data_IF_133161150122
#
_entry.id   IF_133161150122
#
_cell.length_a   1.000
_cell.length_b   1.000
_cell.length_c   1.000
_cell.angle_alpha   90.00
_cell.angle_beta   90.00
_cell.angle_gamma   90.00
#
_symmetry.space_group_name_H-M   'P 1'
#
loop_
_entity.id
_entity.type
_entity.pdbx_description
1 polymer ?
#
# COMPACT_ATOMS: atom_id res chain seq x y z
N UNK A 1 31.73 -52.53 32.50
CA UNK A 1 31.03 -51.54 32.17
C UNK A 1 30.86 -50.15 31.14
N UNK A 2 31.11 -50.85 30.19
CA UNK A 2 31.35 -49.64 28.54
C UNK A 2 29.77 -49.64 27.80
N UNK A 3 29.22 -51.37 27.97
CA UNK A 3 28.07 -50.43 27.42
C UNK A 3 26.80 -50.23 27.33
N UNK A 4 27.03 -49.28 28.79
CA UNK A 4 26.00 -47.86 29.03
C UNK A 4 26.20 -46.82 28.70
N UNK A 5 27.22 -46.52 28.52
CA UNK A 5 27.67 -44.90 28.12
C UNK A 5 27.31 -44.97 26.67
N UNK A 6 27.59 -46.18 25.69
CA UNK A 6 27.16 -45.71 24.38
C UNK A 6 25.47 -45.57 23.85
N UNK A 7 24.65 -46.46 24.94
CA UNK A 7 23.69 -46.23 24.64
C UNK A 7 22.84 -45.10 24.68
N UNK A 8 23.63 -44.37 25.83
CA UNK A 8 23.02 -43.25 26.65
C UNK A 8 23.62 -41.94 25.51
N UNK A 9 25.03 -41.85 24.83
CA UNK A 9 25.32 -40.78 23.53
C UNK A 9 24.41 -40.98 22.15
N UNK A 10 24.53 -42.14 22.26
CA UNK A 10 22.94 -42.34 20.84
C UNK A 10 21.58 -41.73 21.25
N UNK A 11 21.24 -42.09 22.44
CA UNK A 11 19.57 -41.70 22.89
C UNK A 11 20.02 -39.83 22.64
N UNK A 12 20.96 -39.23 23.67
CA UNK A 12 20.92 -38.09 23.10
C UNK A 12 21.26 -37.14 21.98
N UNK A 13 21.83 -37.77 20.70
CA UNK A 13 22.23 -37.51 19.91
C UNK A 13 20.51 -37.69 18.86
N UNK A 14 19.89 -38.76 19.05
CA UNK A 14 18.35 -39.06 18.27
C UNK A 14 17.07 -37.81 19.11
N UNK A 15 17.44 -37.26 20.39
CA UNK A 15 16.70 -36.07 20.91
C UNK A 15 17.00 -34.75 19.92
N UNK A 16 18.10 -34.37 19.67
CA UNK A 16 18.83 -33.57 19.48
C UNK A 16 18.18 -32.92 17.69
N UNK A 17 18.35 -34.44 17.08
CA UNK A 17 17.98 -34.22 15.96
C UNK A 17 16.21 -34.09 15.86
N UNK A 18 15.64 -35.00 16.71
CA UNK A 18 14.41 -34.69 16.42
C UNK A 18 13.80 -33.09 16.81
N UNK A 19 14.36 -32.45 17.57
CA UNK A 19 14.09 -31.43 18.35
C UNK A 19 14.62 -30.22 17.16
N UNK A 20 15.60 -30.35 16.14
CA UNK A 20 15.92 -29.79 15.77
C UNK A 20 15.18 -29.58 14.12
N UNK A 21 14.77 -30.98 13.35
CA UNK A 21 13.92 -31.27 12.75
C UNK A 21 12.48 -31.07 13.27
N UNK A 22 12.09 -30.38 14.44
CA UNK A 22 10.79 -29.86 15.11
C UNK A 22 10.60 -28.71 14.73
N UNK A 23 11.59 -27.69 14.69
CA UNK A 23 11.95 -26.49 14.92
C UNK A 23 12.33 -25.94 13.14
N UNK A 24 12.70 -26.61 12.45
CA UNK A 24 12.54 -26.25 10.81
C UNK A 24 11.49 -26.90 10.22
N UNK A 25 10.56 -27.67 10.65
CA UNK A 25 9.35 -27.96 10.80
C UNK A 25 8.15 -26.85 10.75
N UNK A 26 8.14 -26.09 11.94
CA UNK A 26 7.60 -24.85 12.65
C UNK A 26 8.37 -24.02 11.97
N UNK A 27 9.07 -23.67 11.49
CA UNK A 27 9.59 -22.18 11.06
C UNK A 27 8.91 -22.39 9.63
N UNK A 28 9.41 -23.46 8.71
CA UNK A 28 8.59 -23.65 7.31
C UNK A 28 7.33 -23.10 7.17
N UNK A 29 6.42 -23.61 8.32
CA UNK A 29 5.19 -23.53 8.09
C UNK A 29 4.53 -22.04 8.81
N UNK A 30 5.36 -21.46 9.79
CA UNK A 30 5.17 -20.01 10.07
C UNK A 30 5.43 -19.20 9.11
N UNK A 31 6.42 -19.27 8.58
CA UNK A 31 7.05 -18.37 7.24
C UNK A 31 6.06 -18.39 5.91
N UNK A 32 5.63 -19.63 5.69
CA UNK A 32 4.86 -19.61 4.23
C UNK A 32 3.30 -20.07 4.44
N UNK A 33 2.53 -19.94 5.53
CA UNK A 33 1.39 -20.71 6.04
C UNK A 33 1.36 -18.97 5.79
N UNK A 34 1.24 -17.93 6.23
CA UNK A 34 0.10 -17.08 5.93
C UNK A 34 -0.22 -16.46 4.84
N UNK A 35 0.91 -16.50 4.09
CA UNK A 35 0.14 -15.97 2.56
C UNK A 35 -0.49 -17.15 1.72
N UNK A 36 0.20 -18.59 1.86
CA UNK A 36 -1.16 -19.66 1.22
C UNK A 36 -2.42 -19.42 1.86
N UNK A 37 -2.43 -19.70 2.87
CA UNK A 37 -3.29 -19.69 3.38
C UNK A 37 -4.65 -18.49 3.56
N UNK A 38 -4.37 -17.07 2.91
CA UNK A 38 -4.76 -16.15 2.63
C UNK A 38 -5.30 -16.63 1.15
N UNK A 39 -4.50 -16.63 0.45
CA UNK A 39 -4.92 -17.25 -0.97
C UNK A 39 -5.87 -18.72 -1.15
N UNK A 40 -5.44 -19.67 -0.48
CA UNK A 40 -6.42 -20.85 -0.43
C UNK A 40 -7.88 -20.34 0.23
N UNK A 41 -7.95 -19.55 1.07
CA UNK A 41 -8.95 -19.02 1.83
C UNK A 41 -9.89 -18.02 0.88
N UNK A 42 -9.24 -17.14 0.20
CA UNK A 42 -9.68 -15.80 -0.10
C UNK A 42 -10.82 -16.83 -2.06
N UNK A 43 -9.69 -18.47 -2.33
CA UNK A 43 -10.34 -19.11 -3.56
C UNK A 43 -11.58 -19.59 -2.93
N UNK A 44 -11.51 -20.41 -1.92
CA UNK A 44 -12.35 -21.45 -1.71
C UNK A 44 -13.61 -21.08 -0.20
N UNK A 45 -12.90 -20.45 0.72
CA UNK A 45 -13.64 -20.36 1.75
C UNK A 45 -14.40 -18.53 1.95
N UNK A 46 -14.30 -17.87 0.80
CA UNK A 46 -14.89 -16.79 0.94
C UNK A 46 -16.18 -16.38 0.65
N UNK A 47 -16.34 -17.16 -0.51
CA UNK A 47 -17.89 -17.18 -1.53
C UNK A 47 -18.85 -17.76 -0.70
N UNK A 48 -18.53 -18.75 0.62
CA UNK A 48 -19.07 -19.26 1.57
C UNK A 48 -19.61 -19.03 2.91
N UNK A 49 -18.64 -17.69 3.27
CA UNK A 49 -18.38 -16.82 4.31
C UNK A 49 -19.25 -15.34 3.82
N UNK A 50 -18.92 -15.57 2.54
CA UNK A 50 -19.94 -14.15 2.47
C UNK A 50 -21.67 -13.89 2.02
N UNK A 51 -21.75 -15.35 1.84
CA UNK A 51 -23.04 -15.65 1.61
C UNK A 51 -24.06 -14.94 2.26
N UNK A 52 -25.34 -14.91 1.76
CA UNK A 52 -26.37 -14.06 2.57
C UNK A 52 -27.00 -14.41 3.84
N UNK A 53 -26.78 -15.98 3.85
CA UNK A 53 -27.36 -16.96 5.10
C UNK A 53 -26.83 -16.75 6.08
N UNK A 54 -25.30 -16.39 6.36
CA UNK A 54 -24.85 -15.93 7.84
C UNK A 54 -24.83 -14.48 8.16
N UNK A 55 -25.20 -14.49 9.52
CA UNK A 55 -25.25 -13.19 10.22
C UNK A 55 -24.73 -12.54 10.04
N UNK A 56 -24.52 -11.05 9.46
CA UNK A 56 -23.51 -10.10 9.43
C UNK A 56 -22.42 -9.77 10.46
N UNK A 57 -22.55 -9.86 11.52
CA UNK A 57 -21.43 -10.00 12.83
C UNK A 57 -20.16 -11.21 12.65
N UNK A 58 -21.10 -12.13 11.61
CA UNK A 58 -19.78 -13.11 11.56
C UNK A 58 -19.46 -13.27 10.49
N UNK A 59 -20.17 -12.30 9.27
CA UNK A 59 -19.47 -12.04 7.99
C UNK A 59 -17.90 -11.51 7.85
N UNK A 60 -17.23 -12.47 7.01
CA UNK A 60 -15.62 -11.80 6.88
C UNK A 60 -15.40 -10.72 6.22
N UNK A 61 -14.81 -9.80 6.51
CA UNK A 61 -14.72 -8.42 6.07
C UNK A 61 -14.51 -8.21 4.54
N UNK A 62 -15.42 -8.09 3.91
CA UNK A 62 -14.67 -8.28 2.57
C UNK A 62 -13.39 -8.00 1.74
N UNK A 63 -12.59 -6.62 2.87
CA UNK A 63 -11.05 -6.49 2.47
C UNK A 63 -9.98 -8.05 2.86
N UNK A 64 -10.59 -8.45 3.54
CA UNK A 64 -9.20 -9.78 3.89
C UNK A 64 -8.77 -10.61 2.18
N UNK A 65 -10.21 -10.38 1.40
CA UNK A 65 -9.91 -10.64 0.55
C UNK A 65 -9.39 -10.26 -0.80
N UNK A 66 -8.96 -8.99 -0.85
CA UNK A 66 -9.24 -8.03 -1.98
C UNK A 66 -7.39 -8.48 -1.70
N UNK A 67 -6.74 -9.58 -2.93
CA UNK A 67 -5.58 -9.94 -3.09
C UNK A 67 -5.71 -8.60 -4.30
N UNK A 68 -4.10 -7.63 -4.59
CA UNK A 68 -3.94 -6.93 -5.30
C UNK A 68 -5.11 -6.32 -5.83
N UNK A 69 -5.14 -4.91 -5.69
CA UNK A 69 -5.79 -4.22 -6.00
C UNK A 69 -5.50 -3.93 -7.50
N UNK A 70 -6.53 -4.14 -8.42
CA UNK A 70 -6.41 -4.23 -9.73
C UNK A 70 -6.35 -2.42 -9.75
N UNK A 71 -5.57 -2.10 -10.23
CA UNK A 71 -4.68 -0.54 -10.91
C UNK A 71 -6.64 0.09 -11.08
N UNK A 72 -6.65 1.17 -10.63
CA UNK A 72 -8.12 1.29 -10.67
C UNK A 72 -8.10 1.52 -12.50
N UNK A 73 -8.74 1.94 -13.11
CA UNK A 73 -8.48 2.28 -14.32
C UNK A 73 -8.47 4.00 -14.31
N UNK A 74 -7.09 4.06 -15.26
CA UNK A 74 -6.47 5.16 -15.22
C UNK A 74 -7.27 6.34 -15.44
N UNK A 75 -7.63 7.47 -14.40
CA UNK A 75 -8.12 9.00 -14.45
C UNK A 75 -7.90 9.26 -15.51
N UNK A 76 -8.70 9.86 -16.54
CA UNK A 76 -8.44 10.57 -17.96
C UNK A 76 -8.71 11.94 -17.31
N UNK A 77 -7.85 12.81 -17.70
CA UNK A 77 -8.18 14.57 -17.60
C UNK A 77 -8.23 15.07 -18.62
N UNK A 78 -9.28 15.50 -19.01
CA UNK A 78 -9.28 16.61 -20.75
C UNK A 78 -9.38 17.92 -20.50
N UNK A 79 -9.47 18.64 -18.82
CA UNK A 79 -9.60 20.06 -18.60
C UNK A 79 -8.35 20.40 -17.56
N UNK A 80 -7.13 20.79 -18.50
CA UNK A 80 -5.83 21.32 -17.49
C UNK A 80 -6.28 22.38 -16.36
N UNK A 81 -7.21 23.15 -16.32
CA UNK A 81 -7.57 23.75 -15.01
C UNK A 81 -8.14 22.96 -14.03
N UNK A 82 -8.58 21.56 -14.10
CA UNK A 82 -8.98 20.88 -12.87
C UNK A 82 -7.30 19.78 -12.75
N UNK A 83 -6.34 19.72 -13.38
CA UNK A 83 -5.22 19.03 -13.20
C UNK A 83 -4.64 19.36 -11.48
N UNK A 84 -4.75 20.28 -11.00
CA UNK A 84 -3.89 20.43 -9.79
C UNK A 84 -4.97 20.44 -9.04
N UNK A 85 -6.04 20.41 -8.85
CA UNK A 85 -7.28 20.05 -7.74
C UNK A 85 -7.76 18.58 -8.01
N UNK A 86 -7.50 17.73 -9.16
CA UNK A 86 -7.47 16.07 -9.14
C UNK A 86 -6.39 15.55 -8.81
N UNK A 87 -5.31 16.24 -8.86
CA UNK A 87 -3.97 15.38 -8.36
C UNK A 87 -3.83 15.82 -6.74
N UNK A 88 -4.29 16.52 -6.47
CA UNK A 88 -4.60 17.00 -5.18
C UNK A 88 -5.38 15.85 -4.09
N UNK A 89 -6.77 16.03 -5.09
CA UNK A 89 -7.91 14.98 -4.29
C UNK A 89 -7.32 13.78 -4.50
N UNK A 90 -6.75 12.92 -5.39
CA UNK A 90 -6.16 11.83 -5.70
C UNK A 90 -5.20 11.41 -4.20
N UNK A 91 -4.52 12.35 -4.09
CA UNK A 91 -3.04 12.44 -3.19
C UNK A 91 -4.28 12.65 -1.61
N UNK A 92 -4.67 13.00 -1.61
CA UNK A 92 -5.12 13.04 -0.07
C UNK A 92 -6.45 12.08 -0.16
N UNK A 93 -7.36 11.62 -0.89
CA UNK A 93 -7.93 10.33 -1.35
C UNK A 93 -7.03 8.99 -1.12
N UNK A 94 -5.54 8.98 -1.76
CA UNK A 94 -4.80 8.02 -1.30
C UNK A 94 -4.02 8.03 -0.02
N UNK A 95 -3.89 8.99 1.07
CA UNK A 95 -3.66 9.62 2.15
C UNK A 95 -4.83 9.03 3.50
N UNK A 96 -5.76 9.23 2.84
CA UNK A 96 -7.05 8.61 3.91
C UNK A 96 -7.19 6.94 3.73
N UNK A 97 -6.46 6.53 2.88
CA UNK A 97 -6.69 5.20 2.62
C UNK A 97 -5.80 4.32 3.17
N UNK A 98 -4.12 4.83 3.59
CA UNK A 98 -3.36 4.40 4.32
C UNK A 98 -3.32 4.58 5.64
N UNK A 99 -4.35 5.19 6.59
CA UNK A 99 -4.48 5.77 7.76
C UNK A 99 -5.73 4.78 8.17
N UNK A 100 -6.66 4.36 6.91
CA UNK A 100 -7.50 2.88 7.51
C UNK A 100 -6.25 1.70 7.96
N UNK A 101 -5.36 1.70 7.74
CA UNK A 101 -4.60 0.94 8.73
C UNK A 101 -4.20 -0.38 7.61
N UNK A 102 -4.50 -0.79 6.53
CA UNK A 102 -4.82 -1.86 5.91
C UNK A 102 -3.40 -1.90 5.16
N UNK A 103 -2.51 -1.02 4.65
CA UNK A 103 -1.31 -0.99 4.39
C UNK A 103 -0.33 -1.15 4.99
N UNK A 104 1.18 -2.52 5.03
CA UNK A 104 2.18 -2.22 5.71
C UNK A 104 3.07 -2.56 4.68
N UNK A 105 2.75 -2.17 2.98
CA UNK A 105 3.47 -1.89 1.92
C UNK A 105 3.79 -0.73 1.29
N UNK A 106 4.28 -0.57 0.24
CA UNK A 106 4.22 0.80 -0.93
C UNK A 106 3.09 0.13 -1.65
N UNK A 107 2.59 0.86 -2.09
CA UNK A 107 1.46 1.15 -3.31
C UNK A 107 0.75 2.10 -4.33
N UNK A 108 0.56 1.65 -5.53
CA UNK A 108 0.40 2.80 -6.14
C UNK A 108 -1.39 2.76 -6.07
N UNK A 109 -1.59 4.20 -5.85
CA UNK A 109 -2.81 4.68 -5.51
C UNK A 109 -3.64 5.00 -7.05
N UNK A 110 -3.67 5.83 -8.00
CA UNK A 110 -4.28 6.31 -8.86
C UNK A 110 -2.97 6.21 -9.75
N UNK A 111 -3.54 6.19 -11.18
CA UNK A 111 -2.99 6.38 -12.42
C UNK A 111 -3.74 7.56 -13.14
N UNK A 112 -2.99 9.19 -13.20
CA UNK A 112 -3.80 10.03 -13.99
C UNK A 112 -2.78 10.05 -15.48
N UNK A 113 -4.10 10.26 -16.50
CA UNK A 113 -3.79 10.17 -18.25
C UNK A 113 -4.57 11.46 -18.44
N UNK A 114 -3.19 12.24 -18.94
CA UNK A 114 -3.55 14.00 -19.62
C UNK A 114 -4.36 13.01 -20.79
N UNK A 115 -5.57 13.62 -21.21
CA UNK A 115 -6.45 13.36 -22.22
C UNK A 115 -6.19 14.22 -23.34
N UNK A 116 -6.71 13.54 -24.67
CA UNK A 116 -6.19 14.43 -25.84
C UNK A 116 -6.37 15.65 -25.70
N UNK A 117 -7.37 16.58 -24.90
CA UNK A 117 -7.47 17.75 -24.94
C UNK A 117 -6.43 18.78 -25.26
N UNK A 118 -5.75 18.02 -24.05
CA UNK A 118 -4.46 18.65 -23.52
C UNK A 118 -3.14 18.79 -24.68
N UNK A 119 -3.37 19.46 -25.43
CA UNK A 119 -2.33 19.50 -26.26
C UNK A 119 -0.73 20.80 -25.99
N UNK A 120 -0.64 21.44 -24.94
CA UNK A 120 0.35 21.87 -24.67
C UNK A 120 0.97 21.33 -23.35
N UNK A 121 2.13 21.38 -22.59
CA UNK A 121 2.67 21.11 -21.57
C UNK A 121 1.89 22.16 -20.54
N UNK A 122 1.52 21.39 -19.45
CA UNK A 122 0.96 22.32 -18.28
C UNK A 122 2.06 21.66 -17.29
N UNK A 123 1.65 23.55 -16.66
CA UNK A 123 3.07 23.74 -15.21
C UNK A 123 2.26 22.90 -14.08
N UNK A 124 2.95 21.98 -13.23
CA UNK A 124 2.39 21.21 -12.42
C UNK A 124 3.21 21.54 -11.26
N UNK A 125 3.35 21.84 -10.40
CA UNK A 125 4.72 22.15 -9.49
C UNK A 125 4.01 21.83 -8.07
N UNK A 126 4.89 21.20 -7.38
CA UNK A 126 4.11 21.16 -5.87
C UNK A 126 4.12 22.14 -4.97
N UNK A 127 4.46 23.81 -5.61
CA UNK A 127 4.11 25.13 -4.80
C UNK A 127 2.52 24.88 -4.56
N UNK A 128 2.14 24.62 -6.33
CA UNK A 128 0.60 25.35 -6.65
C UNK A 128 -0.41 24.53 -5.71
N UNK A 129 0.23 22.74 -5.67
CA UNK A 129 -0.26 22.16 -4.63
C UNK A 129 -0.53 22.14 -3.31
N UNK A 130 0.71 22.63 -3.09
CA UNK A 130 0.90 23.42 -1.40
C UNK A 130 -0.08 24.30 -1.30
N UNK A 131 -0.15 25.65 -2.26
CA UNK A 131 -1.04 26.59 -1.93
C UNK A 131 -2.51 26.19 -2.11
N UNK A 132 -3.13 25.25 -2.58
CA UNK A 132 -4.34 24.95 -2.53
C UNK A 132 -4.55 23.78 -1.23
N UNK A 133 -3.78 23.26 -1.00
CA UNK A 133 -3.82 22.78 0.60
C UNK A 133 -3.84 23.53 1.41
N UNK A 134 -3.23 24.85 1.31
CA UNK A 134 -3.41 26.01 2.44
C UNK A 134 -4.81 26.70 2.36
N UNK A 135 -5.30 26.92 0.89
CA UNK A 135 -6.69 27.85 0.97
C UNK A 135 -7.60 26.95 1.33
N UNK A 136 -7.59 25.85 1.21
CA UNK A 136 -8.88 24.95 1.67
C UNK A 136 -8.53 23.79 3.12
N UNK A 137 -7.72 25.24 3.85
CA UNK A 137 -7.55 24.44 5.03
C UNK A 137 -7.05 23.06 5.08
N UNK A 138 -6.57 22.49 4.53
CA UNK A 138 -6.39 20.61 4.47
C UNK A 138 -4.82 20.41 4.88
N UNK A 139 -4.65 21.21 5.44
CA UNK A 139 -3.04 21.10 5.89
C UNK A 139 -2.97 19.93 7.17
N UNK A 140 -4.04 20.36 7.76
CA UNK A 140 -4.41 19.21 8.95
C UNK A 140 -4.45 17.63 8.52
N UNK A 141 -4.90 17.34 7.16
CA UNK A 141 -4.79 16.07 6.96
C UNK A 141 -3.88 15.84 6.10
N UNK A 142 -3.06 16.64 4.98
CA UNK A 142 -1.41 16.10 4.35
C UNK A 142 -1.07 17.55 4.59
N UNK A 143 0.41 16.95 4.96
CA UNK A 143 1.12 18.24 5.41
C UNK A 143 2.12 18.38 4.57
N UNK A 144 2.80 19.05 3.80
CA UNK A 144 3.55 19.49 3.58
C UNK A 144 4.70 20.79 3.64
N UNK A 145 5.80 20.46 3.68
CA UNK A 145 6.89 21.76 4.81
C UNK A 145 8.22 22.03 3.38
N UNK A 146 8.63 21.06 2.40
CA UNK A 146 9.39 21.18 1.49
C UNK A 146 9.95 22.50 1.08
N UNK A 147 8.39 23.27 0.50
CA UNK A 147 8.05 23.89 -0.21
C UNK A 147 8.77 25.34 0.42
N UNK A 148 9.20 26.68 0.07
CA UNK A 148 8.54 27.90 1.06
C UNK A 148 7.21 28.18 1.85
N UNK A 149 6.31 27.36 1.53
CA UNK A 149 5.17 27.65 1.78
C UNK A 149 4.99 26.19 2.93
N UNK A 150 4.45 27.16 4.05
CA UNK A 150 4.27 26.05 5.46
C UNK A 150 3.05 25.88 5.31
N UNK A 151 2.62 24.07 4.88
CA UNK A 151 1.55 23.68 5.50
C UNK A 151 1.34 22.42 6.17
N UNK A 152 2.03 22.62 7.68
CA UNK A 152 1.89 21.49 8.71
C UNK A 152 3.41 21.80 9.30
N UNK A 153 3.76 20.75 9.53
CA UNK A 153 5.14 20.23 10.59
C UNK A 153 5.85 19.41 9.46
N UNK A 154 5.38 18.47 9.06
CA UNK A 154 5.38 17.60 8.56
C UNK A 154 6.00 17.23 6.69
N UNK A 155 7.00 17.11 5.95
CA UNK A 155 6.67 16.79 5.05
C UNK A 155 6.41 15.24 4.24
N UNK A 156 5.17 15.66 4.34
CA UNK A 156 4.35 14.02 3.75
C UNK A 156 3.86 14.06 1.93
N UNK A 157 4.86 14.82 1.24
CA UNK A 157 4.53 15.04 -0.30
C UNK A 157 6.15 14.99 -0.74
N UNK A 158 6.56 13.63 -1.42
CA UNK A 158 7.67 14.02 -1.94
C UNK A 158 7.01 14.17 -3.35
N UNK A 159 7.19 15.43 -4.03
CA UNK A 159 7.23 15.55 -5.27
C UNK A 159 8.50 15.05 -6.35
N UNK A 160 8.29 14.58 -7.68
CA UNK A 160 9.27 13.91 -8.52
C UNK A 160 8.55 13.93 -9.79
N UNK A 161 7.72 15.07 -10.04
CA UNK A 161 7.43 15.73 -11.63
C UNK A 161 8.79 16.46 -11.52
N UNK A 162 8.65 16.51 -12.94
CA UNK A 162 8.90 17.89 -13.81
C UNK A 162 8.04 18.90 -13.30
N UNK A 163 8.41 20.23 -13.83
CA UNK A 163 7.86 21.25 -13.67
C UNK A 163 6.94 21.61 -14.80
N UNK A 164 6.97 20.97 -15.97
CA UNK A 164 6.31 20.83 -16.78
C UNK A 164 5.76 19.27 -17.28
N UNK A 165 4.45 18.85 -17.66
CA UNK A 165 4.04 17.86 -17.74
C UNK A 165 3.83 17.89 -19.25
N UNK A 166 4.06 16.64 -20.24
CA UNK A 166 3.63 16.97 -21.78
C UNK A 166 2.37 16.06 -21.84
N UNK A 167 1.55 16.36 -22.85
CA UNK A 167 0.57 15.65 -23.77
C UNK A 167 0.59 14.30 -23.52
N UNK A 168 0.08 13.16 -22.71
CA UNK A 168 0.14 11.36 -23.22
C UNK A 168 1.16 11.03 -22.29
N UNK A 169 1.92 11.67 -21.49
CA UNK A 169 2.31 11.89 -19.78
C UNK A 169 1.51 11.07 -18.49
N UNK A 170 1.29 10.00 -17.91
CA UNK A 170 1.05 9.66 -16.51
C UNK A 170 1.97 10.25 -15.49
N UNK A 171 0.47 10.56 -14.93
CA UNK A 171 1.14 11.15 -13.13
C UNK A 171 1.08 10.04 -12.55
N UNK A 172 1.75 9.31 -11.92
CA UNK A 172 1.98 8.08 -10.65
C UNK A 172 1.57 9.06 -9.52
N UNK A 173 0.27 8.18 -8.12
CA UNK A 173 0.45 9.15 -6.93
C UNK A 173 0.40 8.02 -5.87
N UNK A 174 1.37 7.32 -5.50
CA UNK A 174 1.93 6.51 -4.80
C UNK A 174 2.02 6.74 -3.23
N UNK A 175 2.25 5.57 -2.66
CA UNK A 175 2.36 5.66 -0.90
C UNK A 175 3.08 4.64 -0.71
N UNK A 176 4.52 5.62 -0.15
CA UNK A 176 5.65 5.00 0.16
C UNK A 176 5.23 4.74 1.95
N UNK A 177 5.44 3.94 1.98
CA UNK A 177 5.10 3.10 3.61
C UNK A 177 6.47 3.59 4.05
N UNK A 178 7.55 3.08 3.87
CA UNK A 178 8.78 3.41 4.57
C UNK A 178 9.34 4.71 5.06
N UNK A 179 9.00 5.97 4.22
CA UNK A 179 9.08 7.20 4.34
C UNK A 179 7.97 8.12 4.76
N UNK A 180 6.71 6.88 5.20
CA UNK A 180 5.14 7.52 5.25
C UNK A 180 4.50 9.02 4.58
N UNK A 181 4.92 8.54 3.27
CA UNK A 181 4.81 10.45 2.65
C UNK A 181 4.15 9.45 1.29
N UNK A 182 3.38 10.57 0.56
CA UNK A 182 2.62 10.23 -0.97
C UNK A 182 4.18 10.78 -2.04
N UNK A 183 4.42 9.88 -2.84
CA UNK A 183 4.94 10.46 -4.17
C UNK A 183 4.09 10.69 -5.23
N UNK A 184 4.32 12.02 -5.82
CA UNK A 184 3.75 11.96 -7.13
C UNK A 184 4.82 12.44 -8.29
N UNK A 185 4.99 10.97 -9.07
CA UNK A 185 5.89 11.26 -9.88
C UNK A 185 5.54 11.25 -11.79
#
# INVERSE_FOLDING_TARGET
MEKKADLTINTIFVILVTIISIILLLGIFSTKLPVFAKKIYCKTFFFIHSATFIPKDMRADQDFCVSTKTLAPPVIINEPDKLNITVLGHAVACWEEMEKGKYNENFLCYEITLGPKITSPVELTEENITQILINNDLCNFLENNDTNLNCGKKDQINWSLGERIYPRQNILIEYDNDNKRIIIS
#
